data_IF_022444064730
#
_entry.id   IF_022444064730
#
_cell.length_a   1.000
_cell.length_b   1.000
_cell.length_c   1.000
_cell.angle_alpha   90.00
_cell.angle_beta   90.00
_cell.angle_gamma   90.00
#
_symmetry.space_group_name_H-M   'P 1'
#
loop_
_entity.id
_entity.type
_entity.pdbx_description
1 polymer ?
#
# COMPACT_ATOMS: atom_id res chain seq x y z
N UNK A 1 -8.52 -2.71 -7.48
CA UNK A 1 -9.65 -2.86 -8.00
C UNK A 1 -10.59 -1.22 -7.18
N UNK A 2 -10.39 -0.64 -6.44
CA UNK A 2 -10.51 0.56 -6.29
C UNK A 2 -10.03 2.02 -7.09
N UNK A 3 -8.80 1.86 -7.69
CA UNK A 3 -8.32 2.82 -8.14
C UNK A 3 -9.18 3.15 -9.73
N UNK A 4 -9.95 2.08 -9.83
CA UNK A 4 -11.11 2.14 -11.25
C UNK A 4 -11.98 3.47 -10.69
N UNK A 5 -12.16 3.14 -10.00
CA UNK A 5 -13.67 4.33 -8.58
C UNK A 5 -12.91 5.33 -8.86
N UNK A 6 -11.75 5.95 -8.10
CA UNK A 6 -11.23 7.00 -8.01
C UNK A 6 -11.11 7.73 -9.62
N UNK A 7 -10.54 7.04 -10.72
CA UNK A 7 -10.21 7.46 -11.85
C UNK A 7 -11.67 8.32 -12.41
N UNK A 8 -12.77 7.03 -12.41
CA UNK A 8 -14.02 7.69 -13.04
C UNK A 8 -14.64 8.89 -12.30
N UNK A 9 -14.13 9.06 -10.65
CA UNK A 9 -14.70 10.56 -9.93
C UNK A 9 -13.61 11.75 -10.50
N UNK A 10 -12.49 11.21 -11.23
CA UNK A 10 -11.74 12.53 -12.08
C UNK A 10 -12.65 12.23 -13.28
N UNK A 11 -13.04 12.02 -13.35
CA UNK A 11 -13.35 11.97 -15.08
C UNK A 11 -12.52 11.88 -15.79
N UNK A 12 -11.47 10.53 -15.69
CA UNK A 12 -10.59 9.88 -16.44
C UNK A 12 -11.50 9.20 -17.44
N UNK A 13 -11.21 9.01 -18.75
CA UNK A 13 -12.30 7.76 -19.99
C UNK A 13 -11.72 6.65 -19.58
N UNK A 14 -12.68 5.74 -19.82
CA UNK A 14 -12.15 4.03 -19.49
C UNK A 14 -11.26 3.96 -20.21
N UNK A 15 -11.39 4.41 -21.75
CA UNK A 15 -10.59 3.95 -22.86
C UNK A 15 -8.84 4.06 -22.39
N UNK A 16 -8.42 5.13 -21.32
CA UNK A 16 -7.26 4.63 -21.33
C UNK A 16 -6.91 3.68 -19.78
N UNK A 17 -7.91 3.24 -18.85
CA UNK A 17 -7.89 2.07 -18.13
C UNK A 17 -6.91 1.18 -18.25
N UNK A 18 -6.97 0.67 -19.60
CA UNK A 18 -5.88 -0.47 -19.71
C UNK A 18 -4.23 -0.34 -19.68
N UNK A 19 -4.15 1.51 -19.90
CA UNK A 19 -2.82 1.40 -20.55
C UNK A 19 -2.16 1.85 -18.63
N UNK A 20 -3.24 2.77 -18.03
CA UNK A 20 -2.93 2.76 -16.86
C UNK A 20 -2.63 1.76 -15.85
N UNK A 21 -3.07 0.74 -16.25
CA UNK A 21 -3.07 -0.70 -15.59
C UNK A 21 -1.82 -1.33 -15.83
N UNK A 22 -1.30 -1.12 -16.99
CA UNK A 22 -0.15 -1.31 -17.77
C UNK A 22 0.91 -0.85 -16.84
N UNK A 23 0.78 0.48 -16.62
CA UNK A 23 1.96 1.40 -15.88
C UNK A 23 1.93 0.90 -14.47
N UNK A 24 0.90 0.60 -13.90
CA UNK A 24 0.84 0.20 -12.44
C UNK A 24 1.72 -1.23 -12.20
N UNK A 25 1.59 -1.66 -13.11
CA UNK A 25 2.01 -3.07 -13.35
C UNK A 25 3.60 -3.03 -13.35
N UNK A 26 4.02 -2.19 -14.40
CA UNK A 26 5.26 -1.77 -14.54
C UNK A 26 6.15 -0.75 -13.54
N UNK A 27 5.69 -0.01 -12.59
CA UNK A 27 5.52 0.61 -11.86
C UNK A 27 5.39 -0.50 -10.49
N UNK A 28 5.30 -1.48 -10.15
CA UNK A 28 5.26 -2.45 -9.18
C UNK A 28 6.72 -2.94 -9.32
N UNK A 29 6.95 -3.43 -10.53
CA UNK A 29 8.33 -4.06 -11.16
C UNK A 29 9.27 -3.30 -10.73
N UNK A 30 9.37 -1.55 -10.83
CA UNK A 30 10.26 -0.98 -10.68
C UNK A 30 10.30 -0.71 -9.15
N UNK A 31 9.52 -0.68 -8.15
CA UNK A 31 9.65 -0.89 -6.86
C UNK A 31 9.99 -1.61 -5.91
N UNK A 32 10.35 -2.91 -6.82
CA UNK A 32 11.03 -4.44 -6.94
C UNK A 32 11.93 -4.46 -6.80
N UNK A 33 12.59 -3.71 -7.99
CA UNK A 33 14.12 -3.19 -8.32
C UNK A 33 14.47 -2.52 -7.51
N UNK A 34 13.95 -1.25 -7.18
CA UNK A 34 14.07 -0.10 -6.55
C UNK A 34 14.79 -0.68 -5.15
N UNK A 35 13.94 -1.92 -4.42
CA UNK A 35 14.09 -2.50 -3.20
C UNK A 35 15.17 -3.13 -3.30
N UNK A 36 15.76 -4.01 -4.41
CA UNK A 36 17.18 -4.25 -4.24
C UNK A 36 17.93 -3.58 -4.09
N UNK A 37 18.42 -2.67 -4.71
CA UNK A 37 18.97 -1.35 -4.76
C UNK A 37 19.56 -0.90 -3.31
N UNK A 38 18.41 -0.70 -2.00
CA UNK A 38 18.27 0.44 -0.99
C UNK A 38 18.73 -0.85 0.01
N UNK A 39 19.71 -0.35 1.00
CA UNK A 39 20.14 -0.39 1.85
C UNK A 39 18.80 -0.45 3.59
N UNK A 40 18.14 -1.37 4.20
CA UNK A 40 16.74 -1.93 4.21
C UNK A 40 17.19 -1.24 6.10
N UNK A 41 16.64 -0.18 6.55
CA UNK A 41 15.86 -0.15 8.34
C UNK A 41 14.60 -0.10 8.62
N UNK A 42 14.12 -0.65 9.64
CA UNK A 42 12.96 -0.40 10.16
C UNK A 42 12.86 1.18 9.97
N UNK A 43 13.37 2.64 10.63
CA UNK A 43 13.47 3.51 10.20
C UNK A 43 12.46 4.15 8.75
N UNK A 44 13.24 3.28 7.43
CA UNK A 44 13.22 4.09 6.69
C UNK A 44 11.31 3.43 6.28
N UNK A 45 11.04 2.39 6.92
CA UNK A 45 9.64 2.11 6.65
C UNK A 45 8.61 3.07 7.17
N UNK A 46 8.65 3.94 8.24
CA UNK A 46 8.16 5.15 8.77
C UNK A 46 8.14 6.18 7.90
N UNK A 47 9.55 6.27 7.19
CA UNK A 47 9.44 8.16 6.67
C UNK A 47 8.80 7.29 5.02
N UNK A 48 8.94 6.33 4.43
CA UNK A 48 7.96 6.02 3.25
C UNK A 48 6.29 5.87 3.71
N UNK A 49 5.88 5.53 4.60
CA UNK A 49 4.62 5.68 5.19
C UNK A 49 4.18 6.96 5.10
N UNK A 50 4.71 7.96 5.72
CA UNK A 50 4.59 9.48 6.35
C UNK A 50 4.46 9.92 4.43
N UNK A 51 5.45 9.89 3.85
CA UNK A 51 5.50 9.97 2.19
C UNK A 51 3.54 9.33 1.62
N UNK A 52 3.97 8.53 1.64
CA UNK A 52 2.39 7.53 0.99
C UNK A 52 1.18 8.34 1.50
N UNK A 53 1.17 8.63 3.04
CA UNK A 53 0.02 9.43 3.32
C UNK A 53 0.23 10.96 3.05
N UNK A 54 0.65 11.88 2.85
CA UNK A 54 0.94 13.05 2.29
C UNK A 54 0.77 13.19 0.54
N UNK A 55 1.19 12.16 0.26
CA UNK A 55 0.51 11.81 -1.12
C UNK A 55 -0.91 11.80 -1.27
N UNK A 56 -1.20 11.09 -0.78
CA UNK A 56 -3.05 10.50 -0.41
C UNK A 56 -3.76 11.80 -0.23
N UNK A 57 -3.01 12.62 0.24
CA UNK A 57 -3.84 14.11 0.59
C UNK A 57 -3.63 14.88 -0.73
N UNK A 58 -2.50 15.06 -1.04
CA UNK A 58 -2.00 15.67 -2.30
C UNK A 58 -3.04 15.38 -3.26
N UNK A 59 -3.22 14.18 -3.76
CA UNK A 59 -4.81 13.70 -4.76
C UNK A 59 -5.76 14.88 -4.79
N UNK A 60 -6.44 14.95 -3.54
CA UNK A 60 -7.46 15.72 -3.28
C UNK A 60 -7.41 16.70 -3.75
N UNK A 61 -6.28 17.54 -3.83
CA UNK A 61 -6.01 18.90 -4.27
C UNK A 61 -5.96 18.94 -5.66
N UNK A 62 -5.66 17.95 -6.28
CA UNK A 62 -5.08 18.11 -7.50
C UNK A 62 -6.02 18.15 -8.93
N UNK A 63 -6.34 19.07 -9.72
CA UNK A 63 -7.05 18.91 -10.33
C UNK A 63 -6.43 18.26 -11.84
N UNK A 64 -5.40 18.70 -11.95
CA UNK A 64 -4.86 18.43 -13.20
C UNK A 64 -4.85 17.03 -13.62
N UNK A 65 -5.39 15.81 -14.81
CA UNK A 65 -5.37 14.34 -14.85
C UNK A 65 -4.02 14.07 -15.19
N UNK A 66 -3.10 14.54 -15.89
CA UNK A 66 -2.01 13.97 -15.86
C UNK A 66 -0.89 14.15 -14.59
N UNK A 67 -1.10 15.25 -13.75
CA UNK A 67 -0.22 15.35 -12.51
C UNK A 67 -0.72 14.19 -11.78
N UNK A 68 -2.19 14.08 -11.59
CA UNK A 68 -3.27 12.96 -10.37
C UNK A 68 -2.34 11.66 -11.45
N UNK A 69 -2.25 11.30 -12.51
CA UNK A 69 -1.97 9.89 -12.85
C UNK A 69 -0.75 9.67 -12.49
N UNK A 70 0.57 10.64 -12.56
CA UNK A 70 1.64 10.73 -12.19
C UNK A 70 1.78 10.52 -10.68
N UNK A 71 1.24 11.40 -10.06
CA UNK A 71 1.07 11.11 -8.45
C UNK A 71 0.36 9.81 -7.89
N UNK A 72 -0.36 8.96 -8.92
CA UNK A 72 -1.13 7.85 -8.15
C UNK A 72 -0.03 6.54 -8.49
N UNK A 73 0.69 6.90 -10.04
CA UNK A 73 1.85 5.75 -10.23
C UNK A 73 2.93 6.05 -9.39
N UNK A 74 3.13 7.67 -8.43
CA UNK A 74 3.99 7.37 -7.31
C UNK A 74 4.07 6.28 -6.30
N UNK A 75 3.25 6.94 -6.15
CA UNK A 75 2.03 5.91 -5.03
C UNK A 75 2.11 4.88 -5.03
N UNK A 76 1.98 4.06 -6.17
CA UNK A 76 2.06 2.52 -6.43
C UNK A 76 3.27 2.25 -6.23
N UNK A 77 4.32 2.89 -7.05
CA UNK A 77 5.59 2.31 -6.65
C UNK A 77 6.35 2.26 -5.09
N UNK A 78 5.44 3.20 -4.46
CA UNK A 78 6.13 3.62 -2.98
C UNK A 78 5.48 2.54 -2.03
N UNK A 79 3.87 2.24 -2.32
CA UNK A 79 3.49 1.17 -1.87
C UNK A 79 3.92 -0.45 -1.92
N UNK A 80 4.58 -0.59 -3.01
CA UNK A 80 5.33 -1.52 -3.32
C UNK A 80 6.64 -1.77 -2.75
N UNK A 81 7.48 -0.75 -2.63
CA UNK A 81 8.88 -0.88 -1.96
C UNK A 81 8.84 -0.80 -0.65
N UNK A 82 7.08 -0.24 0.32
CA UNK A 82 6.82 -0.84 1.24
C UNK A 82 6.43 -2.09 1.36
N UNK A 83 5.80 -2.58 1.33
CA UNK A 83 5.49 -4.07 0.68
C UNK A 83 6.49 -4.94 0.91
N UNK A 84 7.76 -4.39 0.14
CA UNK A 84 8.70 -5.34 0.33
C UNK A 84 9.63 -5.42 1.34
N UNK A 85 9.68 -3.84 1.78
CA UNK A 85 10.76 -3.75 3.20
C UNK A 85 9.60 -4.59 4.51
N UNK A 86 8.19 -4.27 4.51
CA UNK A 86 7.87 -5.13 5.30
C UNK A 86 7.50 -6.90 5.16
N UNK A 87 7.60 -7.23 4.00
CA UNK A 87 8.22 -8.31 4.00
C UNK A 87 9.47 -9.38 4.21
N UNK A 88 10.71 -8.55 4.18
CA UNK A 88 11.75 -8.70 4.54
C UNK A 88 11.98 -8.30 5.78
N UNK A 89 11.17 -7.37 6.44
CA UNK A 89 11.08 -7.31 8.30
C UNK A 89 10.89 -8.49 8.50
N UNK A 90 9.25 -9.50 8.35
CA UNK A 90 8.91 -9.78 9.10
C UNK A 90 9.43 -11.41 9.02
N UNK A 91 9.99 -11.69 7.59
CA UNK A 91 11.20 -12.82 7.31
C UNK A 91 12.63 -12.87 8.06
N UNK A 92 12.76 -11.93 9.05
CA UNK A 92 13.77 -11.79 9.27
C UNK A 92 13.75 -11.71 10.85
N UNK A 93 12.46 -11.71 11.14
CA UNK A 93 11.98 -11.74 12.85
C UNK A 93 10.73 -13.09 13.13
N UNK A 94 10.57 -13.66 12.23
CA UNK A 94 9.41 -14.34 12.29
C UNK A 94 10.30 -15.82 12.32
N UNK A 95 9.82 -16.93 13.24
CA UNK A 95 10.57 -18.19 12.65
C UNK A 95 9.76 -19.20 11.88
N UNK A 96 10.91 -19.60 10.84
CA UNK A 96 10.96 -20.08 9.81
C UNK A 96 9.78 -21.20 10.09
N UNK A 97 9.63 -22.06 10.95
CA UNK A 97 8.09 -23.09 10.98
C UNK A 97 6.93 -22.09 10.67
N UNK A 98 6.37 -20.95 11.46
CA UNK A 98 5.10 -20.14 11.18
C UNK A 98 5.13 -19.41 9.92
N UNK A 99 6.47 -19.04 9.52
CA UNK A 99 6.54 -18.44 8.19
C UNK A 99 6.31 -19.33 7.05
N UNK A 100 6.24 -20.63 7.05
CA UNK A 100 5.97 -21.49 5.76
C UNK A 100 4.16 -21.53 5.69
N UNK A 101 3.84 -21.78 7.02
CA UNK A 101 2.17 -21.94 7.35
C UNK A 101 1.62 -20.78 6.65
N UNK A 102 2.19 -19.40 6.87
CA UNK A 102 1.48 -18.27 6.55
C UNK A 102 1.66 -18.11 5.18
N UNK A 103 2.82 -18.43 4.67
CA UNK A 103 3.05 -18.68 3.30
C UNK A 103 2.11 -19.39 2.44
N UNK A 104 1.83 -20.95 3.18
CA UNK A 104 0.96 -20.93 2.28
C UNK A 104 -0.62 -20.80 2.15
N UNK A 105 -0.80 -20.24 3.19
CA UNK A 105 -2.27 -19.66 3.75
C UNK A 105 -2.59 -18.45 3.13
N UNK A 106 -1.31 -17.69 2.95
CA UNK A 106 -1.32 -16.27 2.12
C UNK A 106 -2.55 -15.97 1.06
N UNK A 107 -2.36 -16.39 0.14
CA UNK A 107 -3.30 -16.64 -1.08
C UNK A 107 -4.70 -16.50 -0.81
N UNK A 108 -5.04 -17.43 0.42
CA UNK A 108 -6.67 -17.44 0.95
C UNK A 108 -6.78 -15.59 1.77
N UNK A 109 -6.14 -15.86 2.93
CA UNK A 109 -6.15 -14.85 3.68
C UNK A 109 -6.38 -13.76 2.46
N UNK A 110 -5.27 -13.11 1.94
CA UNK A 110 -5.27 -12.09 1.26
C UNK A 110 -6.57 -11.74 0.20
N UNK A 111 -6.95 -13.11 -0.19
CA UNK A 111 -8.48 -12.72 -0.78
C UNK A 111 -9.61 -12.67 0.32
N UNK A 112 -9.63 -13.29 1.27
CA UNK A 112 -10.49 -12.67 2.25
C UNK A 112 -10.51 -11.05 2.43
N UNK A 113 -9.32 -11.01 2.93
CA UNK A 113 -8.72 -9.64 3.32
C UNK A 113 -9.29 -8.62 1.95
N UNK A 114 -9.12 -8.78 0.27
CA UNK A 114 -9.29 -8.02 -0.21
C UNK A 114 -11.14 -8.17 -0.66
N UNK A 115 -11.65 -8.79 -0.57
CA UNK A 115 -13.35 -8.84 -0.05
C UNK A 115 -13.85 -8.22 1.08
N UNK A 116 -13.64 -8.40 2.07
CA UNK A 116 -13.77 -7.44 3.27
C UNK A 116 -13.12 -5.76 3.19
N UNK A 117 -12.27 -5.59 2.63
CA UNK A 117 -11.66 -4.43 1.78
C UNK A 117 -12.59 -3.83 0.76
N UNK A 118 -12.91 -4.42 -0.23
CA UNK A 118 -13.53 -4.15 -1.29
C UNK A 118 -15.41 -3.59 -0.21
N UNK A 119 -15.94 -4.51 0.61
CA UNK A 119 -17.07 -4.55 0.87
C UNK A 119 -17.19 -3.32 2.24
N UNK A 120 -16.06 -2.83 2.75
CA UNK A 120 -16.20 -1.99 3.43
C UNK A 120 -16.29 -0.66 2.49
N UNK A 121 -14.88 -0.47 1.55
CA UNK A 121 -14.80 0.92 0.96
C UNK A 121 -16.07 1.25 -0.20
N UNK A 122 -17.05 -0.11 -0.79
CA UNK A 122 -18.24 0.03 -1.37
C UNK A 122 -19.25 0.67 -0.37
N UNK A 123 -19.35 0.51 0.85
CA UNK A 123 -20.37 0.88 2.60
C UNK A 123 -19.99 2.23 2.83
N UNK A 124 -18.46 2.42 2.71
CA UNK A 124 -17.83 4.18 2.70
C UNK A 124 -18.21 5.42 1.65
N UNK A 125 -18.29 4.46 0.55
CA UNK A 125 -18.45 5.30 -0.04
C UNK A 125 -20.04 6.01 -0.93
N UNK A 126 -20.81 4.95 -0.09
CA UNK A 126 -22.00 5.61 0.09
C UNK A 126 -22.54 6.94 1.01
N UNK A 127 -21.51 7.31 1.98
CA UNK A 127 -21.76 7.95 2.69
C UNK A 127 -20.86 9.18 2.30
N UNK A 128 -19.17 9.26 1.60
CA UNK A 128 -18.16 10.07 1.73
C UNK A 128 -17.69 9.85 0.62
N UNK A 129 -17.12 11.03 -0.03
CA UNK A 129 -16.69 11.29 -1.32
C UNK A 129 -15.65 10.12 -1.64
N UNK A 130 -15.27 9.16 -2.85
CA UNK A 130 -14.77 8.11 -2.75
C UNK A 130 -12.87 8.63 -2.70
N UNK A 131 -12.62 9.52 -2.96
CA UNK A 131 -11.17 10.54 -2.47
C UNK A 131 -11.19 10.52 -1.00
N UNK A 132 -12.41 10.78 -0.12
CA UNK A 132 -11.98 11.00 1.21
C UNK A 132 -11.71 9.37 1.59
N UNK A 133 -13.02 8.49 1.24
CA UNK A 133 -12.87 7.18 1.70
C UNK A 133 -11.48 6.48 0.86
N UNK A 134 -10.31 7.01 -0.10
CA UNK A 134 -9.02 6.64 -0.24
C UNK A 134 -8.68 6.65 0.79
N UNK A 135 -8.60 8.43 1.02
CA UNK A 135 -7.85 8.79 1.94
C UNK A 135 -7.30 8.14 3.58
N UNK A 136 -9.22 7.80 3.60
CA UNK A 136 -9.29 7.28 5.26
C UNK A 136 -8.57 5.85 5.28
N UNK A 137 -8.70 5.06 4.08
CA UNK A 137 -8.50 3.63 3.71
C UNK A 137 -6.66 3.68 4.06
N UNK A 138 -5.95 5.06 3.45
CA UNK A 138 -4.78 4.70 3.51
C UNK A 138 -4.34 5.03 5.03
N UNK A 139 -4.94 6.17 5.59
CA UNK A 139 -4.96 6.58 6.82
C UNK A 139 -4.80 5.27 7.86
N UNK A 140 -5.81 4.37 7.71
CA UNK A 140 -5.83 3.12 8.55
C UNK A 140 -4.57 2.20 7.84
N UNK A 141 -4.67 1.66 6.75
CA UNK A 141 -3.57 1.05 6.67
C UNK A 141 -2.30 1.82 7.23
N UNK A 142 -1.55 2.59 7.03
CA UNK A 142 -0.62 3.56 7.59
C UNK A 142 -0.65 3.15 9.51
N UNK A 143 -1.64 3.75 10.04
CA UNK A 143 -1.73 3.11 11.48
C UNK A 143 -1.90 1.77 11.86
N UNK A 144 -1.78 0.77 10.91
CA UNK A 144 -1.85 -1.04 10.80
C UNK A 144 -0.24 -1.29 10.97
N UNK A 145 0.39 -0.66 9.53
CA UNK A 145 1.71 -0.77 9.65
C UNK A 145 2.32 -0.31 10.51
N UNK A 146 2.25 0.89 11.18
CA UNK A 146 3.10 1.74 12.09
C UNK A 146 2.55 0.49 13.56
N UNK A 147 1.72 0.14 13.74
CA UNK A 147 1.43 -1.19 14.76
C UNK A 147 2.26 -1.87 14.45
N UNK A 148 1.89 -3.24 13.69
CA UNK A 148 3.00 -4.04 12.80
C UNK A 148 4.67 -3.91 13.19
N UNK A 149 4.77 -2.81 12.82
CA UNK A 149 6.52 -2.12 12.86
C UNK A 149 6.66 -2.02 14.28
N UNK A 150 6.00 -1.50 15.30
CA UNK A 150 6.60 -1.25 16.58
C UNK A 150 6.56 -2.25 17.36
N UNK A 151 5.19 -3.96 17.19
CA UNK A 151 5.25 -4.95 17.92
C UNK A 151 6.52 -5.63 17.76
N UNK A 152 6.89 -5.73 15.91
CA UNK A 152 7.90 -6.58 15.68
C UNK A 152 9.09 -6.29 16.09
N UNK A 153 9.52 -5.23 16.00
CA UNK A 153 10.54 -4.00 16.60
C UNK A 153 10.64 -4.59 18.17
N UNK A 154 10.18 -4.49 19.07
CA UNK A 154 10.09 -4.49 20.28
C UNK A 154 10.57 -6.01 21.07
N UNK A 155 10.03 -7.14 20.11
CA UNK A 155 10.11 -8.72 20.53
C UNK A 155 11.64 -8.49 20.25
N UNK A 156 12.63 -7.62 19.22
CA UNK A 156 13.81 -8.43 19.02
C UNK A 156 14.97 -7.40 19.92
N UNK A 157 13.90 -6.28 20.85
CA UNK A 157 14.67 -5.46 22.16
C UNK A 157 14.64 -6.48 23.23
N UNK A 158 13.61 -7.01 23.79
CA UNK A 158 13.98 -8.34 24.84
C UNK A 158 14.36 -9.55 24.24
N UNK A 159 14.56 -10.28 23.33
CA UNK A 159 15.56 -11.54 22.98
C UNK A 159 17.41 -10.67 23.29
N UNK A 160 17.17 -9.35 23.84
CA UNK A 160 18.90 -8.89 24.01
C UNK A 160 19.06 -8.81 25.41
N UNK A 161 17.71 -8.88 25.93
CA UNK A 161 18.20 -8.78 27.40
C UNK A 161 18.20 -10.03 28.27
#
# INVERSE_FOLDING_TARGET
MYWQAIFIDKNVPISIFGIIYILFRLSNIIGAWVFKKIRHSSYDSYVILGIIFLLSILIKIVSHIYVFITIMTFLVILVSLYSNNLEYFLRKNIDSKILGTIASINSTISRLFSFLVLTACSILASFISIINTFILLILIFCILSILVIYKFTDNKREDIK
#
